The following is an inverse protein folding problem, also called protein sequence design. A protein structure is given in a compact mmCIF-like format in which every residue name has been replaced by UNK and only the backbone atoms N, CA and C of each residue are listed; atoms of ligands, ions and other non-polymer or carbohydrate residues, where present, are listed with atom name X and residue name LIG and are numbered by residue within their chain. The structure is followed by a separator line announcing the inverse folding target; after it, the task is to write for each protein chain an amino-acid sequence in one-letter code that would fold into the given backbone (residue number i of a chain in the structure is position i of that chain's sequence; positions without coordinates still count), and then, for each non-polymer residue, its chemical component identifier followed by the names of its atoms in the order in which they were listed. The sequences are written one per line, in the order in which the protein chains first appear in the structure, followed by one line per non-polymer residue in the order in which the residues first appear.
data_IF_358427139766
#
_entry.id   IF_358427139766
#
_cell.length_a   1.000
_cell.length_b   1.000
_cell.length_c   1.000
_cell.angle_alpha   90.00
_cell.angle_beta   90.00
_cell.angle_gamma   90.00
#
_symmetry.space_group_name_H-M   'P 1'
#
loop_
_entity.id
_entity.type
_entity.pdbx_description
1 polymer ?
#
# COMPACT_ATOMS: atom_id res chain seq x y z
N UNK A 1 -4.56 6.22 14.76
CA UNK A 1 -4.69 6.34 13.17
C UNK A 1 -5.95 6.81 12.61
N UNK A 2 -6.08 7.45 11.21
CA UNK A 2 -7.21 7.25 10.84
C UNK A 2 -6.84 6.97 9.04
N UNK A 3 -7.60 5.63 8.85
CA UNK A 3 -6.95 5.24 7.26
C UNK A 3 -8.04 5.41 6.53
N UNK A 4 -8.09 6.36 5.22
CA UNK A 4 -9.03 6.11 3.77
C UNK A 4 -8.50 5.29 3.49
N UNK A 5 -9.32 3.91 2.77
CA UNK A 5 -9.51 3.26 1.43
C UNK A 5 -9.58 3.89 0.57
N UNK A 6 -9.05 4.36 -0.51
CA UNK A 6 -9.17 4.91 -1.64
C UNK A 6 -9.14 3.97 -2.92
N UNK A 7 -9.07 4.24 -4.08
CA UNK A 7 -9.51 2.92 -4.99
C UNK A 7 -8.22 2.03 -5.12
N UNK A 8 -8.43 1.11 -5.44
CA UNK A 8 -7.42 -0.40 -5.67
C UNK A 8 -6.04 -0.32 -4.74
N UNK A 9 -5.14 0.19 -4.55
CA UNK A 9 -3.93 -0.19 -4.03
C UNK A 9 -3.73 1.24 -3.10
N UNK A 10 -4.45 2.60 -3.04
CA UNK A 10 -4.54 3.58 -2.88
C UNK A 10 -4.58 3.87 -1.15
N UNK A 11 -3.36 3.85 -0.47
CA UNK A 11 -4.27 4.18 1.10
C UNK A 11 -3.77 5.94 1.15
N UNK A 12 -5.12 6.53 2.27
CA UNK A 12 -4.55 8.21 2.84
C UNK A 12 -4.47 7.92 4.06
N UNK A 13 -3.69 8.22 4.96
CA UNK A 13 -3.64 7.80 6.34
C UNK A 13 -3.64 9.15 7.21
N UNK A 14 -4.23 9.34 7.75
CA UNK A 14 -4.26 10.61 8.66
C UNK A 14 -3.70 10.27 10.36
N UNK A 15 -2.95 11.34 10.77
CA UNK A 15 -2.62 11.29 12.28
C UNK A 15 -2.75 12.50 13.02
N UNK A 16 -3.62 13.51 13.40
CA UNK A 16 -3.63 15.02 13.96
C UNK A 16 -3.95 15.65 12.39
N UNK A 17 -2.97 16.57 12.26
CA UNK A 17 -2.98 17.58 10.96
C UNK A 17 -1.93 16.90 9.50
N UNK A 18 -1.65 15.56 9.83
CA UNK A 18 -0.62 15.08 9.11
C UNK A 18 -0.96 14.04 8.36
N UNK A 19 -0.56 14.06 6.87
CA UNK A 19 -1.58 12.77 5.71
C UNK A 19 -0.18 12.24 4.84
N UNK A 20 -0.63 11.19 4.83
CA UNK A 20 0.24 9.69 4.56
C UNK A 20 -0.56 9.42 3.43
N UNK A 21 0.08 9.46 2.46
CA UNK A 21 -0.50 8.72 0.89
C UNK A 21 0.30 7.37 0.77
N UNK A 22 -0.19 6.32 0.57
CA UNK A 22 0.62 5.16 0.00
C UNK A 22 -0.38 4.68 -1.70
N UNK A 23 1.34 4.13 -2.63
CA UNK A 23 0.65 4.03 -3.77
C UNK A 23 -0.78 4.89 -4.35
N UNK A 24 -0.58 6.27 -4.69
CA UNK A 24 -1.02 7.09 -5.62
C UNK A 24 -1.08 6.92 -6.99
N UNK A 25 -1.20 5.04 -7.34
CA UNK A 25 -1.60 5.11 -8.88
C UNK A 25 -2.43 5.82 -9.92
N UNK A 26 -2.70 4.87 -11.06
CA UNK A 26 -3.23 6.02 -12.11
C UNK A 26 -4.47 5.76 -11.54
N UNK A 27 -5.34 4.47 -10.75
CA UNK A 27 -6.66 4.19 -10.33
C UNK A 27 -7.13 4.75 -9.14
N UNK A 28 -6.19 5.15 -8.45
CA UNK A 28 -6.50 6.61 -7.71
C UNK A 28 -6.81 7.89 -8.12
N UNK A 29 -8.31 8.30 -6.81
CA UNK A 29 -8.97 9.13 -6.95
C UNK A 29 -7.92 10.54 -7.47
N UNK A 30 -8.20 11.60 -8.30
CA UNK A 30 -7.86 12.67 -8.53
C UNK A 30 -7.02 13.58 -7.57
N UNK A 31 -8.17 12.96 -5.76
CA UNK A 31 -7.62 14.12 -4.98
C UNK A 31 -6.47 13.41 -3.66
N UNK A 32 -6.80 12.22 -4.17
CA UNK A 32 -5.40 11.03 -3.36
C UNK A 32 -4.39 12.08 -3.00
N UNK A 33 -3.76 12.20 -3.64
CA UNK A 33 -2.37 13.75 -2.97
C UNK A 33 -2.54 14.85 -2.18
N UNK A 34 -4.17 14.91 -2.00
CA UNK A 34 -4.37 16.82 -1.73
C UNK A 34 -3.93 16.49 -0.43
N UNK A 35 -3.07 17.82 -0.04
CA UNK A 35 -2.63 17.67 0.54
C UNK A 35 -1.45 16.79 1.47
N UNK A 36 -0.97 15.61 1.23
CA UNK A 36 0.05 14.96 1.21
C UNK A 36 1.46 15.79 1.89
N UNK A 37 1.40 15.11 3.19
CA UNK A 37 2.74 15.17 3.52
C UNK A 37 3.93 14.55 3.38
N UNK A 38 3.48 13.45 2.98
CA UNK A 38 4.66 12.44 2.33
C UNK A 38 4.07 11.32 1.83
N UNK A 39 4.84 10.74 1.00
CA UNK A 39 4.19 9.61 -0.05
C UNK A 39 5.14 8.28 -0.19
N UNK A 40 4.10 7.23 0.10
CA UNK A 40 5.16 5.93 -0.08
C UNK A 40 5.00 5.16 -1.20
N UNK A 41 5.72 4.57 -1.71
CA UNK A 41 5.55 4.15 -3.35
C UNK A 41 6.42 2.68 -3.10
N UNK A 42 5.59 1.54 -3.12
CA UNK A 42 5.75 0.41 -2.66
C UNK A 42 6.54 -0.22 -3.89
N UNK A 43 5.97 -0.11 -5.45
CA UNK A 43 7.10 -0.39 -6.77
C UNK A 43 6.87 0.21 -8.00
N UNK A 44 7.17 0.08 -8.75
CA UNK A 44 7.23 1.09 -10.11
C UNK A 44 5.92 0.56 -11.36
N UNK A 45 4.82 0.07 -10.87
CA UNK A 45 3.92 -0.31 -11.70
C UNK A 45 2.78 1.25 -11.67
N UNK A 46 2.30 0.97 -12.68
CA UNK A 46 1.00 1.92 -13.35
C UNK A 46 0.22 2.70 -12.01
N UNK A 47 -0.04 1.35 -11.54
CA UNK A 47 -1.91 1.32 -10.25
C UNK A 47 -0.80 1.07 -9.24
N UNK A 48 0.03 1.19 -8.71
CA UNK A 48 0.21 2.00 -7.60
C UNK A 48 1.67 3.38 -7.93
N UNK A 49 2.16 3.84 -8.97
CA UNK A 49 2.05 5.31 -9.61
C UNK A 49 2.02 5.70 -10.46
N UNK A 50 1.09 6.86 -9.96
CA UNK A 50 1.12 7.94 -11.07
C UNK A 50 2.32 9.25 -11.29
N UNK A 51 3.20 9.02 -12.37
CA UNK A 51 4.33 9.87 -11.72
C UNK A 51 3.72 11.34 -12.34
N UNK A 52 2.89 11.23 -12.91
CA UNK A 52 2.74 12.79 -13.56
C UNK A 52 1.65 13.35 -12.66
N UNK A 53 1.21 12.60 -11.45
CA UNK A 53 0.14 13.37 -10.85
C UNK A 53 1.12 13.59 -9.10
N UNK A 54 1.82 12.59 -8.94
CA UNK A 54 3.05 12.91 -7.99
C UNK A 54 3.83 14.48 -8.07
N UNK A 55 4.63 14.36 -9.75
CA UNK A 55 5.01 15.67 -9.92
C UNK A 55 4.38 16.68 -9.65
N UNK A 56 3.06 16.99 -9.95
CA UNK A 56 1.83 17.80 -10.04
C UNK A 56 2.00 18.13 -8.54
N UNK A 57 1.89 17.02 -7.72
CA UNK A 57 1.43 17.29 -6.00
C UNK A 57 3.11 17.63 -5.65
N UNK A 58 4.09 17.57 -6.14
CA UNK A 58 5.53 17.42 -5.41
C UNK A 58 5.56 19.78 -6.19
N UNK A 59 5.27 19.22 -6.99
CA UNK A 59 5.35 21.02 -7.43
C UNK A 59 4.29 22.22 -6.35
N UNK A 60 3.22 21.64 -6.57
CA UNK A 60 2.45 22.54 -5.71
C UNK A 60 2.40 22.56 -3.90
N UNK A 61 3.48 21.45 -3.37
CA UNK A 61 3.84 21.45 -2.22
C UNK A 61 5.46 21.32 -2.36
N UNK A 62 6.37 22.00 -2.12
CA UNK A 62 7.34 21.59 -2.53
C UNK A 62 8.11 20.99 -0.89
N UNK A 63 7.80 20.65 0.25
CA UNK A 63 7.91 20.24 1.38
C UNK A 63 7.37 18.59 1.30
N UNK A 64 6.35 18.56 0.44
CA UNK A 64 6.26 17.10 0.14
C UNK A 64 7.34 16.01 -0.07
N UNK A 65 7.32 14.91 0.62
CA UNK A 65 8.78 13.39 0.43
C UNK A 65 7.79 12.77 0.32
N UNK A 66 8.82 12.14 -0.64
CA UNK A 66 8.45 10.57 -1.59
C UNK A 66 9.02 9.80 -1.03
N UNK A 67 9.23 8.44 -0.72
CA UNK A 67 10.16 7.60 -0.15
C UNK A 67 9.53 6.27 -1.29
N UNK A 68 10.34 5.35 -1.81
CA UNK A 68 10.03 4.32 -2.74
C UNK A 68 11.71 3.79 -3.02
N UNK A 69 11.71 2.50 -3.35
CA UNK A 69 12.53 1.56 -3.32
C UNK A 69 13.45 2.02 -4.33
N UNK A 70 14.91 2.06 -4.57
CA UNK A 70 16.18 2.74 -5.20
C UNK A 70 15.86 2.43 -6.95
N UNK A 71 15.15 1.30 -7.22
CA UNK A 71 14.74 1.09 -8.44
C UNK A 71 13.75 1.64 -9.22
N UNK A 72 12.84 2.70 -8.49
CA UNK A 72 11.68 3.42 -8.71
C UNK A 72 12.51 4.91 -9.08
N UNK A 73 13.04 5.17 -8.59
CA UNK A 73 13.64 6.51 -8.53
C UNK A 73 14.42 6.76 -9.87
N UNK A 74 14.59 6.30 -10.86
CA UNK A 74 15.03 6.43 -12.40
C UNK A 74 13.89 7.22 -13.28
N UNK A 75 11.90 6.67 -12.53
CA UNK A 75 11.26 7.17 -13.07
C UNK A 75 10.86 8.39 -12.77
N UNK A 76 11.36 9.00 -11.48
CA UNK A 76 10.94 10.49 -10.57
C UNK A 76 12.45 11.36 -10.57
N UNK A 77 13.21 11.10 -11.87
CA UNK A 77 14.26 11.87 -11.95
C UNK A 77 13.73 13.16 -12.18
N UNK A 78 12.99 14.00 -12.21
CA UNK A 78 12.85 14.87 -12.12
C UNK A 78 12.29 15.87 -10.41
N UNK A 79 12.11 14.82 -9.64
CA UNK A 79 11.99 15.29 -8.68
C UNK A 79 12.70 14.91 -7.19
N UNK A 80 14.03 14.59 -7.88
CA UNK A 80 15.00 14.14 -7.23
C UNK A 80 15.38 14.21 -5.72
N UNK A 81 14.65 15.97 -5.59
CA UNK A 81 15.39 17.03 -4.27
C UNK A 81 13.96 16.43 -3.22
N UNK A 82 12.91 15.75 -3.72
CA UNK A 82 11.83 15.02 -2.75
C UNK A 82 11.96 13.93 -2.69
N UNK A 83 12.40 13.03 -3.47
CA UNK A 83 12.69 11.58 -3.55
C UNK A 83 13.75 10.99 -2.16
N UNK A 84 13.36 9.96 -1.15
CA UNK A 84 14.38 9.20 -0.69
C UNK A 84 14.28 7.83 -1.02
N UNK A 85 15.21 7.64 -1.32
CA UNK A 85 15.52 5.80 -1.32
C UNK A 85 15.36 5.16 -0.29
N UNK A 86 14.93 3.93 -0.33
CA UNK A 86 14.42 3.44 1.01
C UNK A 86 14.69 1.68 0.40
N UNK A 87 15.58 0.85 1.58
CA UNK A 87 16.26 -0.43 1.59
C UNK A 87 15.06 -1.18 2.21
N UNK A 88 15.12 -2.46 2.04
CA UNK A 88 14.20 -3.78 2.88
C UNK A 88 14.74 -3.78 4.56
N UNK A 89 13.96 -3.28 4.95
CA UNK A 89 14.21 -3.85 6.75
C UNK A 89 14.23 -2.31 6.94
N UNK A 90 14.23 -1.18 6.61
CA UNK A 90 15.09 0.43 7.03
C UNK A 90 13.54 1.22 7.33
N UNK A 91 13.98 1.60 9.06
CA UNK A 91 13.06 2.22 9.50
C UNK A 91 13.37 3.80 9.15
N UNK A 92 12.09 4.49 9.18
CA UNK A 92 11.95 5.87 8.71
C UNK A 92 10.82 6.41 9.24
N UNK A 93 11.15 7.87 9.56
CA UNK A 93 9.95 8.85 9.88
C UNK A 93 9.62 8.98 8.56
N UNK A 94 8.09 8.99 8.35
CA UNK A 94 7.26 9.97 6.96
C UNK A 94 6.20 10.79 7.78
N UNK A 95 6.58 11.74 7.67
CA UNK A 95 5.41 12.82 8.37
C UNK A 95 4.88 12.71 9.78
N UNK A 96 5.60 12.40 10.44
CA UNK A 96 5.50 12.11 12.17
C UNK A 96 4.97 10.41 12.38
N UNK A 97 5.13 10.00 11.04
CA UNK A 97 4.59 8.13 11.05
C UNK A 97 6.10 7.36 11.63
N UNK A 98 6.28 6.37 11.93
CA UNK A 98 7.10 5.76 11.77
C UNK A 98 7.00 4.22 10.50
N UNK A 99 7.98 4.46 10.02
CA UNK A 99 7.15 3.68 9.06
C UNK A 99 8.62 2.01 8.69
N UNK A 100 8.26 1.22 8.69
CA UNK A 100 9.56 -0.16 8.41
C UNK A 100 9.22 -0.75 7.06
N UNK A 101 9.76 -0.54 6.23
CA UNK A 101 9.87 -1.23 4.99
C UNK A 101 10.08 -2.91 4.92
N UNK A 102 9.74 -3.57 4.20
CA UNK A 102 9.56 -5.42 4.03
C UNK A 102 9.68 -6.06 2.63
N UNK A 103 9.97 -6.73 2.41
CA UNK A 103 10.07 -7.43 1.41
C UNK A 103 11.11 -7.20 0.69
N UNK A 104 10.89 -6.43 -0.70
CA UNK A 104 12.23 -5.85 -1.62
C UNK A 104 11.99 -6.95 -2.98
N UNK A 105 10.98 -7.46 -3.06
CA UNK A 105 10.86 -8.36 -4.65
C UNK A 105 8.98 -8.45 -4.39
N UNK A 106 8.48 -7.48 -5.69
CA UNK A 106 7.16 -8.14 -6.15
C UNK A 106 6.75 -9.46 -5.99
N UNK A 107 5.86 -10.02 -6.07
CA UNK A 107 5.10 -11.55 -5.62
C UNK A 107 5.50 -11.83 -7.91
N UNK A 108 5.34 -13.36 -8.22
CA UNK A 108 5.97 -14.05 -9.50
C UNK A 108 4.37 -13.90 -10.26
N UNK A 109 4.67 -12.77 -10.89
CA UNK A 109 3.95 -12.57 -12.00
C UNK A 109 3.93 -14.28 -12.81
N UNK A 110 4.70 -14.37 -13.58
CA UNK A 110 4.78 -15.53 -14.57
C UNK A 110 6.60 -15.65 -14.39
N UNK A 111 7.24 -17.27 -14.18
CA UNK A 111 8.72 -16.91 -14.30
C UNK A 111 9.21 -16.93 -15.56
N UNK A 112 8.92 -16.01 -16.86
CA UNK A 112 9.44 -15.62 -18.05
C UNK A 112 9.68 -13.62 -18.04
N UNK A 113 8.32 -13.29 -16.61
CA UNK A 113 8.92 -11.76 -16.80
C UNK A 113 9.57 -11.50 -15.60
N UNK A 114 10.53 -10.81 -15.48
CA UNK A 114 11.73 -10.06 -14.38
C UNK A 114 11.14 -9.65 -13.09
N UNK A 115 11.65 -10.38 -12.33
CA UNK A 115 10.59 -10.03 -10.53
C UNK A 115 11.37 -8.58 -10.61
N UNK A 116 10.35 -7.41 -10.64
CA UNK A 116 11.01 -5.83 -9.52
C UNK A 116 10.71 -5.98 -8.42
N UNK A 117 11.13 -4.53 -7.81
CA UNK A 117 11.25 -4.54 -6.29
C UNK A 117 10.21 -4.38 -6.02
N UNK A 118 9.56 -4.79 -4.64
CA UNK A 118 8.09 -4.25 -4.52
C UNK A 118 8.89 -4.04 -2.54
N UNK A 119 8.30 -2.81 -1.81
CA UNK A 119 8.40 -2.70 -0.74
C UNK A 119 7.05 -3.05 0.09
N UNK A 120 7.11 -3.84 1.13
CA UNK A 120 6.02 -3.55 1.89
C UNK A 120 6.05 -2.31 3.37
N UNK A 121 4.65 -1.88 3.06
CA UNK A 121 5.06 -0.35 4.54
C UNK A 121 4.32 -0.92 5.66
N UNK A 122 5.12 -1.00 6.88
CA UNK A 122 4.27 -1.08 8.14
C UNK A 122 3.93 0.39 8.60
N UNK A 123 3.10 0.83 8.98
CA UNK A 123 3.06 2.24 9.18
C UNK A 123 2.44 2.21 10.94
N UNK A 124 3.01 2.77 11.62
CA UNK A 124 2.56 3.16 13.09
C UNK A 124 2.64 4.73 13.47
N UNK A 125 1.54 5.62 13.86
CA UNK A 125 1.45 6.21 14.98
C UNK A 125 1.87 6.21 16.58
N UNK A 126 2.05 5.42 16.67
CA UNK A 126 2.66 5.30 18.45
C UNK A 126 1.49 4.48 19.00
N UNK A 127 0.30 4.50 18.42
CA UNK A 127 -0.73 3.44 18.66
C UNK A 127 -1.40 2.58 18.22
N UNK A 128 -1.46 2.80 16.74
CA UNK A 128 -2.12 1.72 15.80
C UNK A 128 -1.13 1.46 15.01
N UNK A 129 -1.27 0.19 14.16
CA UNK A 129 -0.40 -0.18 13.02
C UNK A 129 -1.24 -0.59 11.45
N UNK A 130 -0.57 0.30 10.46
CA UNK A 130 -1.45 -0.56 9.35
C UNK A 130 -0.33 -0.78 8.26
N UNK A 131 -0.71 -2.27 7.57
CA UNK A 131 0.25 -2.88 6.97
C UNK A 131 -0.10 -3.09 5.66
N UNK A 132 0.86 -2.70 4.48
CA UNK A 132 0.22 -2.13 3.39
C UNK A 132 1.69 -3.09 2.09
N UNK A 133 1.24 -4.60 1.88
CA UNK A 133 2.19 -5.23 1.54
C UNK A 133 2.37 -5.08 0.03
N UNK A 134 2.27 -3.67 -0.48
CA UNK A 134 2.52 -3.88 -1.91
C UNK A 134 1.60 -5.20 -3.02
N UNK A 135 2.01 -5.32 -3.90
CA UNK A 135 2.03 -6.13 -4.29
C UNK A 135 2.71 -7.72 -3.80
N UNK A 136 2.98 -8.26 -3.14
CA UNK A 136 3.70 -9.11 -2.03
C UNK A 136 2.99 -9.65 -1.25
N UNK A 137 3.55 -10.89 -0.75
CA UNK A 137 2.92 -11.98 0.64
C UNK A 137 3.98 -11.51 1.64
N UNK A 138 4.74 -11.00 1.77
CA UNK A 138 6.03 -10.47 2.63
C UNK A 138 5.49 -10.36 4.08
N UNK A 139 5.32 -11.17 5.31
CA UNK A 139 5.27 -11.25 6.47
C UNK A 139 5.63 -10.53 6.92
N UNK A 140 5.74 -9.05 8.12
CA UNK A 140 6.44 -8.66 8.84
C UNK A 140 6.47 -9.37 10.01
N UNK A 141 7.92 -8.73 10.71
CA UNK A 141 8.29 -9.81 11.88
C UNK A 141 7.75 -8.86 13.29
N UNK A 142 6.42 -7.72 13.15
CA UNK A 142 5.83 -7.02 13.99
C UNK A 142 4.61 -7.21 14.12
N UNK A 143 3.84 -7.51 15.10
CA UNK A 143 2.28 -6.88 15.26
C UNK A 143 1.66 -6.59 14.47
N UNK A 144 0.74 -6.17 13.57
CA UNK A 144 -0.13 -6.27 12.62
C UNK A 144 -1.72 -5.09 13.37
N UNK A 145 -1.91 -4.08 13.39
CA UNK A 145 -3.50 -4.00 14.21
C UNK A 145 -4.44 -4.29 12.67
N UNK A 146 -3.91 -3.62 11.92
CA UNK A 146 -4.59 -3.77 10.51
C UNK A 146 -3.98 -3.59 9.16
N UNK A 147 -4.19 -5.24 8.25
CA UNK A 147 -3.76 -5.51 7.37
C UNK A 147 -4.51 -5.16 6.39
N UNK A 148 -3.85 -4.38 4.97
CA UNK A 148 -4.70 -4.17 3.46
C UNK A 148 -4.34 -5.46 3.11
N UNK A 149 -5.30 -6.71 2.84
CA UNK A 149 -4.52 -7.78 2.16
C UNK A 149 -4.95 -7.32 0.23
N UNK A 150 -4.09 -8.18 -0.19
CA UNK A 150 -4.58 -8.11 -1.76
C UNK A 150 -5.44 -9.00 -2.05
N UNK A 151 -6.33 -8.61 -2.80
CA UNK A 151 -7.67 -9.40 -3.38
C UNK A 151 -7.60 -10.02 -4.83
N UNK A 152 -7.17 -9.15 -5.77
CA UNK A 152 -7.66 -9.77 -6.55
C UNK A 152 -5.99 -9.54 -8.17
N UNK A 153 -5.53 -10.04 -8.69
CA UNK A 153 -4.16 -9.62 -9.36
C UNK A 153 -4.17 -10.90 -10.48
N UNK A 154 -3.11 -10.53 -11.67
CA UNK A 154 -3.41 -11.41 -12.63
C UNK A 154 -1.77 -12.13 -11.97
N UNK A 155 -1.30 -11.99 -10.70
CA UNK A 155 0.10 -12.83 -10.21
C UNK A 155 -0.47 -13.93 -9.49
N UNK A 156 -1.69 -13.24 -8.91
CA UNK A 156 -1.93 -13.90 -7.45
C UNK A 156 -3.33 -14.97 -7.73
N UNK A 157 -2.96 -16.05 -6.57
CA UNK A 157 -4.20 -16.92 -5.92
C UNK A 157 -4.67 -16.47 -4.78
N UNK A 158 -6.34 -16.93 -4.88
CA UNK A 158 -6.48 -16.15 -3.48
C UNK A 158 -6.71 -16.73 -2.06
N UNK A 159 -5.53 -18.12 -2.49
CA UNK A 159 -5.60 -19.16 -1.74
C UNK A 159 -4.11 -18.51 -0.80
N UNK A 160 -3.92 -18.04 -1.56
CA UNK A 160 -2.12 -17.13 -1.33
C UNK A 160 -2.48 -16.03 -0.05
N UNK A 161 -3.22 -15.29 -0.73
CA UNK A 161 -3.59 -13.92 0.07
C UNK A 161 -4.49 -14.79 1.67
N UNK A 162 -5.19 -15.75 1.63
CA UNK A 162 -5.74 -16.20 2.90
C UNK A 162 -4.58 -16.69 3.20
N UNK A 163 -3.43 -17.46 3.00
CA UNK A 163 -2.54 -18.16 3.71
C UNK A 163 -1.72 -16.85 4.33
N UNK A 164 -1.27 -15.47 3.54
CA UNK A 164 -0.50 -14.46 3.99
C UNK A 164 -1.64 -14.21 5.23
N UNK A 165 -2.72 -13.60 4.94
CA UNK A 165 -3.65 -13.31 6.59
C UNK A 165 -3.22 -14.18 7.81
N UNK A 166 -3.33 -15.04 7.62
CA UNK A 166 -3.40 -16.10 8.59
C UNK A 166 -1.70 -16.25 8.80
N UNK A 167 -1.00 -15.80 8.42
CA UNK A 167 0.50 -15.68 8.68
C UNK A 167 0.92 -14.26 9.60
N UNK A 168 0.01 -13.57 8.83
CA UNK A 168 0.61 -11.90 9.60
C UNK A 168 -0.65 -11.81 10.93
N UNK A 169 -1.67 -12.64 11.21
CA UNK A 169 -2.79 -12.66 12.51
C UNK A 169 -2.96 -11.10 12.62
N UNK A 170 -3.66 -10.48 11.51
CA UNK A 170 -3.95 -8.81 12.28
C UNK A 170 -4.64 -9.01 13.21
N UNK A 171 -5.51 -8.01 13.50
CA UNK A 171 -6.89 -7.71 14.59
C UNK A 171 -7.83 -7.64 13.26
N UNK A 172 -7.63 -7.17 12.84
CA UNK A 172 -8.56 -6.82 11.28
C UNK A 172 -7.69 -6.96 9.68
N UNK A 173 -8.03 -6.99 9.14
CA UNK A 173 -8.24 -6.99 7.51
C UNK A 173 -8.99 -6.07 6.84
N UNK A 174 -8.52 -5.58 5.74
CA UNK A 174 -9.40 -4.95 4.62
C UNK A 174 -8.55 -5.39 3.17
N UNK A 175 -9.46 -5.18 2.30
CA UNK A 175 -9.21 -5.90 1.22
C UNK A 175 -8.32 -4.57 -0.13
N UNK A 176 -7.26 -5.29 -0.44
CA UNK A 176 -6.48 -4.03 -1.51
C UNK A 176 -6.29 -4.36 -2.72
N UNK A 177 -6.34 -3.98 -3.68
CA UNK A 177 -6.16 -4.39 -4.93
C UNK A 177 -7.32 -5.18 -5.77
N UNK A 178 -8.42 -4.40 -5.49
CA UNK A 178 -9.71 -5.28 -5.68
C UNK A 178 -10.48 -4.89 -6.92
N UNK A 179 -10.04 -3.34 -7.14
CA UNK A 179 -10.69 -2.68 -8.65
C UNK A 179 -10.85 -3.69 -9.72
N UNK A 180 -10.39 -4.65 -9.90
CA UNK A 180 -10.57 -5.48 -11.10
C UNK A 180 -11.65 -6.48 -11.04
N UNK A 181 -12.23 -6.93 -9.96
CA UNK A 181 -13.13 -7.25 -9.61
C UNK A 181 -14.24 -6.87 -9.97
N UNK A 182 -15.80 -7.83 -10.94
CA UNK A 182 -16.46 -7.40 -10.63
C UNK A 182 -17.37 -7.67 -9.37
N UNK A 183 -18.55 -6.82 -8.78
CA UNK A 183 -19.54 -7.16 -8.10
C UNK A 183 -19.53 -8.70 -7.55
N UNK A 184 -19.51 -9.60 -8.59
CA UNK A 184 -20.49 -10.99 -7.98
C UNK A 184 -18.73 -11.82 -8.29
N UNK A 185 -17.72 -11.37 -8.68
CA UNK A 185 -16.10 -11.72 -8.26
C UNK A 185 -15.66 -11.27 -6.80
N UNK A 186 -16.16 -9.94 -6.31
CA UNK A 186 -15.43 -9.89 -5.29
C UNK A 186 -16.72 -10.33 -3.94
N UNK A 187 -17.83 -10.37 -4.18
CA UNK A 187 -18.57 -11.44 -3.49
C UNK A 187 -18.00 -12.82 -3.05
N UNK A 188 -17.55 -13.48 -3.99
CA UNK A 188 -16.77 -14.71 -3.90
C UNK A 188 -15.80 -14.87 -3.02
N UNK A 189 -14.72 -13.69 -3.62
CA UNK A 189 -13.46 -13.94 -3.36
C UNK A 189 -13.55 -13.03 -1.51
N UNK A 190 -14.53 -12.45 -1.28
CA UNK A 190 -14.96 -11.93 0.29
C UNK A 190 -15.24 -13.20 1.09
N UNK A 191 -16.03 -13.77 0.47
CA UNK A 191 -17.00 -14.95 1.33
C UNK A 191 -15.89 -15.63 1.86
N UNK A 192 -14.54 -16.20 1.59
CA UNK A 192 -13.70 -17.34 1.27
C UNK A 192 -12.73 -16.52 2.18
N UNK A 193 -12.01 -15.17 2.15
CA UNK A 193 -11.22 -14.24 3.23
C UNK A 193 -12.48 -14.33 4.36
N UNK A 194 -13.43 -13.94 4.49
CA UNK A 194 -14.16 -13.77 5.98
C UNK A 194 -14.29 -15.08 6.02
N UNK A 195 -14.33 -16.01 5.62
CA UNK A 195 -14.22 -18.47 6.56
C UNK A 195 -13.53 -18.41 6.70
N UNK A 196 -12.07 -18.13 6.13
CA UNK A 196 -11.01 -19.01 6.34
C UNK A 196 -10.08 -18.10 6.07
N UNK A 197 -9.53 -16.69 6.34
CA UNK A 197 -8.52 -16.18 6.72
C UNK A 197 -8.70 -16.27 8.56
N UNK A 198 -9.27 -16.60 9.61
CA UNK A 198 -9.42 -16.52 10.90
C UNK A 198 -9.19 -15.26 11.13
N UNK A 199 -9.49 -14.10 10.84
CA UNK A 199 -9.18 -12.94 11.15
C UNK A 199 -10.94 -11.87 10.80
N UNK A 200 -10.85 -10.62 11.49
CA UNK A 200 -12.15 -9.91 11.03
C UNK A 200 -11.79 -9.15 10.10
N UNK A 201 -12.18 -9.44 8.57
CA UNK A 201 -12.72 -8.73 7.53
C UNK A 201 -13.53 -8.20 6.63
N UNK A 202 -12.98 -7.17 6.23
CA UNK A 202 -14.33 -6.61 5.13
C UNK A 202 -13.41 -5.87 4.15
N UNK A 203 -14.85 -5.66 2.81
CA UNK A 203 -14.01 -4.67 1.64
C UNK A 203 -14.80 -3.67 1.83
N UNK A 204 -13.90 -2.49 1.92
CA UNK A 204 -14.55 -0.90 2.14
C UNK A 204 -14.43 -0.45 0.51
N UNK A 205 -16.04 0.72 0.53
CA UNK A 205 -16.06 0.67 -0.39
C UNK A 205 -14.97 2.05 -0.60
N UNK A 206 -14.10 2.28 -1.69
CA UNK A 206 -13.43 4.09 -1.86
C UNK A 206 -14.10 5.05 -1.29
N UNK A 207 -13.24 6.11 -0.45
CA UNK A 207 -13.49 7.13 0.08
C UNK A 207 -13.59 6.58 1.61
N UNK A 208 -13.95 5.42 1.80
CA UNK A 208 -14.42 4.72 3.55
C UNK A 208 -12.84 5.03 4.24
N UNK A 209 -13.59 5.42 5.16
CA UNK A 209 -12.25 5.77 6.64
C UNK A 209 -12.70 4.98 7.77
N UNK A 210 -11.29 4.22 7.94
CA UNK A 210 -11.95 3.55 9.32
C UNK A 210 -10.64 3.82 10.45
N UNK A 211 -11.07 4.17 11.90
CA UNK A 211 -9.93 4.16 12.96
C UNK A 211 -10.23 3.73 14.36
#
# INVERSE_FOLDING_TARGET
MRVTKLTHSCLRITSGDTVLVVDPGKFSEKTALTGADAVLVTHEHFDHLDVDALAAAVAAKPDLRVYAHADVLPLLSGLADAVTAVAEGQEFDAAGFTVRAYGGRHAVIHPDIPRIANLGYLIADGQDTVYHPGDSFTVPDEPVETLFVPLNAPWMKLSEAIDFARAVKPRRAYALHDLLLTELGATISNGHLERLSGTEYAQLPPGTTVG
#
